data_IF_936761395341
#
_entry.id   IF_936761395341
#
_cell.length_a   1.000
_cell.length_b   1.000
_cell.length_c   1.000
_cell.angle_alpha   90.00
_cell.angle_beta   90.00
_cell.angle_gamma   90.00
#
_symmetry.space_group_name_H-M   'P 1'
#
loop_
_entity.id
_entity.type
_entity.pdbx_description
1 polymer ?
#
# COMPACT_ATOMS: atom_id res chain seq x y z
N UNK A 1 -2.81 -19.65 -3.38
CA UNK A 1 -1.98 -20.05 -2.44
C UNK A 1 -0.56 -19.98 -3.15
N UNK A 2 -0.24 -20.42 -4.19
CA UNK A 2 1.40 -20.35 -5.21
C UNK A 2 1.91 -19.31 -4.72
N UNK A 3 1.18 -18.27 -5.32
CA UNK A 3 1.95 -16.76 -5.44
C UNK A 3 2.51 -16.51 -3.56
N UNK A 4 1.96 -16.05 -2.98
CA UNK A 4 2.10 -15.88 -1.66
C UNK A 4 3.60 -17.14 -0.68
N UNK A 5 3.10 -18.08 -1.73
CA UNK A 5 4.64 -19.18 -1.11
C UNK A 5 5.75 -19.15 -1.69
N UNK A 6 5.88 -18.19 -3.40
CA UNK A 6 6.76 -17.88 -3.73
C UNK A 6 7.35 -16.62 -3.65
N UNK A 7 6.41 -15.52 -3.07
CA UNK A 7 6.70 -14.45 -2.57
C UNK A 7 6.62 -13.71 -1.07
N UNK A 8 7.85 -14.50 -0.37
CA UNK A 8 7.66 -14.34 0.99
C UNK A 8 7.61 -12.59 1.34
N UNK A 9 8.58 -11.97 0.43
CA UNK A 9 8.53 -10.44 0.54
C UNK A 9 6.23 -10.02 0.43
N UNK A 10 6.27 -10.15 -0.85
CA UNK A 10 4.82 -9.73 -1.36
C UNK A 10 3.95 -10.16 0.47
N UNK A 11 3.87 -11.30 0.65
CA UNK A 11 3.59 -12.54 1.84
C UNK A 11 3.56 -11.46 2.77
N UNK A 12 4.65 -10.90 3.66
CA UNK A 12 4.70 -10.09 4.72
C UNK A 12 4.44 -8.69 4.52
N UNK A 13 4.40 -8.19 2.98
CA UNK A 13 3.79 -6.88 2.95
C UNK A 13 2.39 -7.19 3.02
N UNK A 14 1.60 -7.64 2.84
CA UNK A 14 0.22 -8.09 2.70
C UNK A 14 -0.26 -8.06 4.19
N UNK A 15 0.60 -8.26 4.75
CA UNK A 15 0.34 -8.88 6.52
C UNK A 15 0.78 -7.50 7.35
N UNK A 16 1.22 -6.63 6.79
CA UNK A 16 1.92 -5.57 7.01
C UNK A 16 0.84 -3.97 7.21
N UNK A 17 0.10 -3.60 5.82
CA UNK A 17 -0.64 -3.07 5.42
C UNK A 17 -1.86 -3.11 6.34
N UNK A 18 -1.81 -1.82 6.56
CA UNK A 18 -3.27 -1.23 7.22
C UNK A 18 -3.23 0.24 6.48
N UNK A 19 -4.43 0.99 6.33
CA UNK A 19 -4.88 1.74 5.83
C UNK A 19 -5.74 2.30 6.88
N UNK A 20 -6.14 3.68 7.87
CA UNK A 20 -6.98 4.08 8.37
C UNK A 20 -8.23 4.23 7.52
N UNK A 21 -9.14 4.00 8.44
CA UNK A 21 -10.44 3.82 8.07
C UNK A 21 -11.24 5.27 7.42
N UNK A 22 -10.48 6.38 8.32
CA UNK A 22 -10.64 7.81 7.48
C UNK A 22 -10.19 8.05 6.13
N UNK A 23 -8.80 7.48 6.30
CA UNK A 23 -8.11 7.57 4.48
C UNK A 23 -9.13 6.76 3.53
N UNK A 24 -9.88 6.07 3.74
CA UNK A 24 -10.85 5.30 2.95
C UNK A 24 -11.80 5.47 2.54
N UNK A 25 -12.65 6.55 3.68
CA UNK A 25 -13.34 7.46 3.62
C UNK A 25 -13.24 9.02 2.73
N UNK A 26 -11.93 8.79 2.70
CA UNK A 26 -11.56 10.33 2.10
C UNK A 26 -11.42 10.26 0.55
N UNK A 27 -11.08 8.60 0.49
CA UNK A 27 -10.61 8.09 -1.11
C UNK A 27 -12.59 7.84 -1.98
N UNK A 28 -13.32 7.71 -0.65
CA UNK A 28 -14.51 7.12 -1.42
C UNK A 28 -15.11 8.16 -1.53
N UNK A 29 -14.88 9.59 -0.94
CA UNK A 29 -15.41 10.92 -1.32
C UNK A 29 -15.16 11.58 -2.28
N UNK A 30 -14.00 11.53 -3.36
CA UNK A 30 -13.20 11.65 -4.11
C UNK A 30 -13.89 10.91 -5.29
N UNK A 31 -14.38 9.82 -5.46
CA UNK A 31 -14.59 9.03 -6.00
C UNK A 31 -15.92 9.01 -6.53
N UNK A 32 -16.60 9.85 -5.52
CA UNK A 32 -17.86 10.05 -5.63
C UNK A 32 -18.30 11.76 -6.15
N UNK A 33 -16.96 12.36 -5.65
CA UNK A 33 -16.89 13.64 -6.25
C UNK A 33 -16.40 13.81 -8.33
N UNK A 34 -16.41 12.17 -8.39
CA UNK A 34 -15.86 12.34 -10.24
C UNK A 34 -14.84 11.87 -10.22
N UNK A 35 -13.88 11.62 -9.43
CA UNK A 35 -12.39 11.32 -9.66
C UNK A 35 -12.41 10.05 -9.65
N UNK A 36 -13.05 9.01 -10.41
CA UNK A 36 -13.48 7.72 -10.66
C UNK A 36 -12.60 7.09 -11.82
N UNK A 37 -11.77 7.30 -12.33
CA UNK A 37 -10.76 6.93 -13.35
C UNK A 37 -9.47 6.21 -13.01
N UNK A 38 -9.17 5.58 -13.85
CA UNK A 38 -7.88 4.52 -13.36
C UNK A 38 -6.44 5.22 -12.89
N UNK A 39 -6.65 6.69 -13.71
CA UNK A 39 -5.58 7.49 -13.89
C UNK A 39 -5.80 8.29 -12.39
N UNK A 40 -7.12 8.84 -11.88
CA UNK A 40 -7.53 9.49 -10.46
C UNK A 40 -7.13 8.67 -9.55
N UNK A 41 -7.48 7.43 -9.75
CA UNK A 41 -7.24 6.20 -8.41
C UNK A 41 -5.82 6.05 -8.13
N UNK A 42 -4.86 6.18 -9.09
CA UNK A 42 -3.30 5.65 -9.14
C UNK A 42 -2.75 7.43 -8.26
N UNK A 43 -3.25 8.35 -8.81
CA UNK A 43 -3.05 9.56 -8.40
C UNK A 43 -3.25 9.96 -6.78
N UNK A 44 -4.65 9.68 -6.46
CA UNK A 44 -4.57 9.16 -5.12
C UNK A 44 -3.52 8.50 -4.72
N UNK A 45 -3.70 7.16 -4.53
CA UNK A 45 -2.65 6.13 -3.93
C UNK A 45 -1.34 6.58 -3.77
N UNK A 46 -0.99 7.41 -4.55
CA UNK A 46 0.17 8.13 -4.54
C UNK A 46 0.34 9.03 -3.65
N UNK A 47 -0.22 9.92 -3.58
CA UNK A 47 -0.27 11.43 -3.14
C UNK A 47 -0.67 10.69 -1.31
N UNK A 48 -1.14 9.46 -1.09
CA UNK A 48 -1.56 9.00 -0.07
C UNK A 48 -0.40 8.31 0.54
N UNK A 49 0.83 7.89 -0.70
CA UNK A 49 1.95 7.23 0.02
C UNK A 49 3.49 8.59 0.06
N UNK A 50 2.89 9.31 -0.59
CA UNK A 50 3.26 10.52 -0.18
C UNK A 50 3.43 10.89 1.30
N UNK A 51 2.17 11.11 1.74
CA UNK A 51 1.57 11.74 2.94
C UNK A 51 2.36 11.14 3.56
N UNK A 52 2.05 9.91 4.11
CA UNK A 52 2.49 8.90 4.80
C UNK A 52 3.78 8.16 4.29
N UNK A 53 4.51 8.74 3.72
CA UNK A 53 5.96 7.79 3.15
C UNK A 53 6.93 7.26 4.09
N UNK A 54 7.27 7.80 5.96
CA UNK A 54 7.61 6.72 6.50
C UNK A 54 7.02 5.70 7.08
N UNK A 55 5.78 5.93 7.07
CA UNK A 55 4.80 4.97 7.60
C UNK A 55 4.71 3.60 6.14
N UNK A 56 4.65 4.18 4.87
CA UNK A 56 4.53 3.28 3.68
C UNK A 56 6.01 2.51 3.93
N UNK A 57 7.56 3.05 3.91
CA UNK A 57 8.78 2.67 3.94
C UNK A 57 8.96 1.75 5.19
N UNK A 58 8.03 1.65 6.45
CA UNK A 58 8.48 1.05 7.55
C UNK A 58 8.28 -0.32 6.92
N UNK A 59 6.56 -0.48 6.04
CA UNK A 59 6.55 -1.72 5.93
C UNK A 59 6.82 -2.49 5.05
N UNK A 60 7.90 -1.58 3.99
CA UNK A 60 9.04 -2.12 2.70
C UNK A 60 9.79 -2.54 3.54
N UNK A 61 10.65 -1.83 4.47
CA UNK A 61 11.88 -2.32 5.36
C UNK A 61 11.76 -3.20 5.57
N UNK A 62 10.59 -3.48 6.60
CA UNK A 62 10.00 -4.83 7.58
C UNK A 62 9.94 -5.93 6.23
N UNK A 63 8.90 -6.09 5.00
CA UNK A 63 8.79 -6.90 4.09
C UNK A 63 10.01 -7.54 3.51
N UNK A 64 10.98 -6.34 2.92
CA UNK A 64 12.33 -7.00 2.58
C UNK A 64 13.12 -8.11 3.64
N UNK A 65 12.40 -7.48 4.88
CA UNK A 65 13.66 -8.98 6.05
C UNK A 65 12.98 -10.06 5.56
N UNK A 66 11.75 -10.44 5.15
CA UNK A 66 11.24 -11.72 4.94
C UNK A 66 11.57 -12.42 4.02
N UNK A 67 12.65 -11.82 2.60
CA UNK A 67 13.23 -12.05 1.70
C UNK A 67 14.38 -12.77 1.79
N UNK A 68 15.21 -12.64 3.11
CA UNK A 68 16.01 -12.95 3.40
C UNK A 68 17.46 -12.10 2.75
N UNK A 69 18.11 -11.71 3.53
CA UNK A 69 18.83 -9.84 3.47
C UNK A 69 19.96 -10.73 1.90
N UNK A 70 19.44 -9.48 1.38
CA UNK A 70 20.77 -9.69 0.11
C UNK A 70 20.84 -8.53 -0.14
N UNK A 71 21.63 -7.65 0.98
CA UNK A 71 22.89 -6.56 0.47
C UNK A 71 23.91 -6.68 0.99
#
# INVERSE_FOLDING_TARGET
>A
KKFLAANPVAKRWFELVQIPAEDINVESLKIKEGESSSEDINRHAKEWVEKNQELFDSWIEEAKKAGGDSI
#
